data_IF_105633936138
#
_entry.id   IF_105633936138
#
_cell.length_a   1.000
_cell.length_b   1.000
_cell.length_c   1.000
_cell.angle_alpha   90.00
_cell.angle_beta   90.00
_cell.angle_gamma   90.00
#
_symmetry.space_group_name_H-M   'P 1'
#
loop_
_entity.id
_entity.type
_entity.pdbx_description
1 polymer ?
#
# COMPACT_ATOMS: atom_id res chain seq x y z
N UNK A 1 22.73 65.05 3.15
CA UNK A 1 21.86 64.29 4.14
C UNK A 1 21.52 63.43 4.41
N UNK A 2 22.51 62.40 4.19
CA UNK A 2 22.10 60.64 4.24
C UNK A 2 21.03 60.08 5.78
N UNK A 3 20.50 59.43 5.37
CA UNK A 3 19.30 59.15 7.14
C UNK A 3 20.29 57.38 6.47
N UNK A 4 20.57 56.64 7.77
CA UNK A 4 20.71 55.54 7.71
C UNK A 4 19.60 55.07 8.80
N UNK A 5 18.78 54.54 8.15
CA UNK A 5 18.00 53.71 8.90
C UNK A 5 18.54 52.71 9.15
N UNK A 6 18.96 52.24 10.66
CA UNK A 6 18.75 50.27 11.08
C UNK A 6 18.03 49.94 11.15
N UNK A 7 17.09 48.90 10.09
CA UNK A 7 16.34 47.95 10.32
C UNK A 7 16.99 46.56 11.32
N UNK A 8 16.68 46.43 12.66
CA UNK A 8 16.85 45.52 13.49
C UNK A 8 16.23 44.37 12.38
N UNK A 9 17.24 43.20 12.29
CA UNK A 9 16.61 42.28 11.95
C UNK A 9 15.49 41.54 12.37
N UNK A 10 13.94 41.49 12.18
CA UNK A 10 13.16 40.54 13.00
C UNK A 10 13.60 38.98 12.44
N UNK A 11 13.71 38.69 14.06
CA UNK A 11 14.15 37.29 14.51
C UNK A 11 12.65 36.59 14.11
N UNK A 12 12.38 35.80 13.48
CA UNK A 12 11.09 35.00 13.25
C UNK A 12 11.54 33.91 14.52
N UNK A 13 10.48 34.49 15.58
CA UNK A 13 10.51 32.59 16.69
C UNK A 13 9.93 31.95 15.52
N UNK A 14 11.44 30.76 15.40
CA UNK A 14 11.17 29.87 15.37
C UNK A 14 10.55 29.41 16.96
N UNK A 15 8.74 28.93 16.99
CA UNK A 15 8.19 27.77 17.84
C UNK A 15 8.17 26.51 16.94
N UNK A 16 9.09 25.88 18.24
CA UNK A 16 9.23 24.74 18.23
C UNK A 16 7.91 23.93 18.20
N UNK A 17 7.54 24.04 17.17
CA UNK A 17 6.20 22.72 17.21
C UNK A 17 7.01 21.33 17.22
N UNK A 18 6.13 20.98 18.27
CA UNK A 18 6.51 19.50 18.92
C UNK A 18 5.92 19.12 17.78
N UNK A 19 6.79 17.91 17.07
CA UNK A 19 6.25 16.78 15.79
C UNK A 19 4.94 16.92 16.43
N UNK A 20 4.10 16.82 16.23
CA UNK A 20 2.65 16.20 16.20
C UNK A 20 2.41 14.70 15.60
N UNK A 21 2.73 13.41 16.30
CA UNK A 21 2.82 12.21 15.57
C UNK A 21 2.00 12.44 14.36
N UNK A 22 2.49 12.21 13.05
CA UNK A 22 1.65 12.51 11.66
C UNK A 22 1.80 11.05 11.24
N UNK A 23 0.78 10.83 11.23
CA UNK A 23 0.27 8.89 10.92
C UNK A 23 -0.14 9.87 9.39
N UNK A 24 0.43 8.73 8.29
CA UNK A 24 -0.12 8.60 7.20
C UNK A 24 -1.29 7.81 6.56
N UNK A 25 -2.40 7.64 6.53
CA UNK A 25 -3.22 6.53 5.85
C UNK A 25 -3.23 6.68 4.47
N UNK A 26 -2.80 5.68 3.25
CA UNK A 26 -2.92 5.27 2.40
C UNK A 26 -4.46 4.85 1.88
N UNK A 27 -5.75 5.32 1.09
CA UNK A 27 -6.46 4.62 0.69
C UNK A 27 -6.29 4.00 -0.48
N UNK A 28 -5.94 3.29 -0.82
CA UNK A 28 -5.89 2.07 -2.46
C UNK A 28 -7.00 1.87 -2.82
N UNK A 29 -8.24 1.99 -3.57
CA UNK A 29 -9.33 1.64 -4.21
C UNK A 29 -8.64 1.35 -6.05
N UNK A 30 -8.29 0.48 -6.42
CA UNK A 30 -8.06 0.00 -7.62
C UNK A 30 -9.49 0.31 -8.58
N UNK A 31 -9.45 0.45 -9.69
CA UNK A 31 -10.28 0.59 -10.87
C UNK A 31 -11.73 2.07 -10.32
N UNK A 32 -10.72 2.78 -9.55
CA UNK A 32 -11.96 4.13 -9.17
C UNK A 32 -11.60 5.09 -10.25
N UNK A 33 -13.03 5.30 -10.68
CA UNK A 33 -12.70 6.56 -11.80
C UNK A 33 -13.30 7.71 -11.31
N UNK A 34 -12.33 8.94 -11.68
CA UNK A 34 -13.21 10.78 -11.14
C UNK A 34 -14.14 10.62 -11.44
N UNK A 35 -14.88 9.60 -12.17
CA UNK A 35 -16.47 10.02 -12.69
C UNK A 35 -17.80 9.61 -11.53
N UNK A 36 -17.36 7.66 -10.23
CA UNK A 36 -17.80 7.72 -9.28
C UNK A 36 -17.55 8.99 -8.34
N UNK A 37 -16.71 9.41 -8.10
CA UNK A 37 -17.30 11.07 -7.21
C UNK A 37 -17.80 11.02 -7.64
N UNK A 38 -19.11 11.51 -6.66
CA UNK A 38 -20.61 12.25 -6.30
C UNK A 38 -20.66 12.59 -5.21
N UNK A 39 -21.44 13.46 -4.55
CA UNK A 39 -22.25 13.88 -3.21
C UNK A 39 -22.94 12.54 -2.78
N UNK A 40 -23.92 11.64 -4.13
CA UNK A 40 -24.10 10.76 -3.39
C UNK A 40 -24.18 9.49 -3.59
N UNK A 41 -23.25 9.22 -4.51
CA UNK A 41 -22.39 8.05 -4.58
C UNK A 41 -21.26 7.63 -2.96
N UNK A 42 -20.49 8.60 -3.27
CA UNK A 42 -18.81 8.89 -2.63
C UNK A 42 -19.29 9.66 -1.54
N UNK A 43 -20.16 10.11 -0.50
CA UNK A 43 -20.25 11.33 0.17
C UNK A 43 -19.32 11.09 0.94
N UNK A 44 -18.17 10.51 1.35
CA UNK A 44 -17.19 10.70 2.14
C UNK A 44 -15.38 11.22 1.69
N UNK A 45 -15.58 10.05 0.21
CA UNK A 45 -14.61 10.47 -0.35
C UNK A 45 -14.78 11.76 -1.10
N UNK A 46 -16.13 12.50 -2.02
CA UNK A 46 -16.57 13.97 -2.15
C UNK A 46 -16.02 14.76 -1.19
N UNK A 47 -16.22 14.66 -0.03
CA UNK A 47 -15.85 15.43 1.36
C UNK A 47 -14.29 15.92 1.58
N UNK A 48 -13.50 14.50 1.35
CA UNK A 48 -12.43 14.54 1.70
C UNK A 48 -11.78 15.22 0.06
N UNK A 49 -11.97 15.15 -0.85
CA UNK A 49 -11.84 16.15 -1.92
C UNK A 49 -12.15 17.39 -1.60
N UNK A 50 -13.32 17.93 -0.95
CA UNK A 50 -13.78 18.99 -0.43
C UNK A 50 -12.65 19.99 0.12
N UNK A 51 -12.36 18.81 1.39
CA UNK A 51 -11.06 19.83 2.48
C UNK A 51 -9.93 19.51 2.09
N UNK A 52 -9.38 18.28 0.96
CA UNK A 52 -8.15 18.47 0.68
C UNK A 52 -7.59 19.09 -0.43
N UNK A 53 -6.57 18.26 -1.59
CA UNK A 53 -6.49 18.82 -3.12
C UNK A 53 -6.71 17.22 -4.06
N UNK A 54 -6.85 17.89 -5.08
CA UNK A 54 -7.09 16.41 -6.32
C UNK A 54 -6.08 16.57 -6.68
N UNK A 55 -4.96 16.05 -7.14
CA UNK A 55 -4.22 15.49 -8.28
C UNK A 55 -4.04 14.38 -8.90
N UNK A 56 -3.99 15.00 -10.48
CA UNK A 56 -3.53 13.36 -11.49
C UNK A 56 -2.21 13.02 -11.74
N UNK A 57 -1.97 11.89 -11.56
CA UNK A 57 -0.69 11.39 -11.23
C UNK A 57 -0.83 10.67 -12.99
N UNK A 58 0.65 10.78 -13.77
CA UNK A 58 0.70 9.83 -14.73
C UNK A 58 1.11 8.66 -14.22
N UNK A 59 0.03 7.64 -14.30
CA UNK A 59 0.05 6.15 -14.70
C UNK A 59 0.97 5.29 -15.56
N UNK A 60 2.43 5.79 -15.71
CA UNK A 60 3.13 5.16 -16.77
C UNK A 60 4.00 4.52 -15.67
N UNK A 61 4.19 2.88 -15.87
CA UNK A 61 4.99 2.16 -15.17
C UNK A 61 6.22 1.99 -15.64
N UNK A 62 7.34 0.88 -15.74
CA UNK A 62 8.01 0.42 -16.58
C UNK A 62 7.72 -0.96 -17.02
N UNK A 63 6.21 -1.02 -17.33
CA UNK A 63 5.75 -2.18 -18.77
C UNK A 63 4.54 -1.79 -18.11
N UNK A 64 3.39 -2.77 -18.40
CA UNK A 64 1.89 -2.39 -18.60
C UNK A 64 1.29 -1.74 -17.78
N UNK A 65 0.27 -1.11 -17.77
CA UNK A 65 -0.56 -1.15 -16.38
C UNK A 65 -1.81 -1.58 -15.91
N UNK A 66 -0.78 -2.18 -14.34
CA UNK A 66 -1.30 -2.51 -13.88
C UNK A 66 -1.05 -2.29 -12.22
N UNK A 67 -2.12 -2.83 -11.11
CA UNK A 67 -1.81 -2.10 -10.20
C UNK A 67 -0.35 -3.05 -9.55
N UNK A 68 0.26 -4.08 -9.88
CA UNK A 68 1.48 -4.36 -9.58
C UNK A 68 2.30 -3.29 -9.96
N UNK A 69 2.34 -3.34 -11.38
CA UNK A 69 3.75 -2.44 -11.27
C UNK A 69 3.37 -0.81 -11.56
N UNK A 70 1.86 -0.43 -10.89
CA UNK A 70 1.60 1.05 -10.12
C UNK A 70 2.26 0.90 -8.89
N UNK A 71 2.26 -0.19 -7.97
CA UNK A 71 2.70 0.05 -6.38
C UNK A 71 4.46 -0.09 -6.20
N UNK A 72 5.20 -1.12 -7.34
CA UNK A 72 5.95 -0.99 -7.73
C UNK A 72 7.31 0.26 -8.00
N UNK A 73 5.86 1.09 -8.59
CA UNK A 73 6.81 2.06 -9.58
C UNK A 73 6.64 3.01 -8.42
N UNK A 74 5.20 3.38 -7.40
CA UNK A 74 5.27 4.55 -6.53
C UNK A 74 6.65 3.77 -5.41
N UNK A 75 6.69 2.78 -5.05
CA UNK A 75 7.53 2.14 -4.21
C UNK A 75 9.12 2.85 -4.53
N UNK A 76 9.30 2.37 -5.47
CA UNK A 76 10.37 2.96 -6.22
C UNK A 76 10.95 4.23 -6.40
N UNK A 77 9.88 4.65 -6.54
CA UNK A 77 10.05 6.49 -7.08
C UNK A 77 10.48 6.94 -8.30
N UNK A 78 10.79 5.48 -9.39
CA UNK A 78 11.35 5.70 -10.84
C UNK A 78 10.18 4.89 -11.48
N UNK A 79 10.18 4.62 -12.72
CA UNK A 79 9.29 4.02 -13.18
C UNK A 79 10.47 1.85 -12.52
N UNK A 80 8.95 1.48 -12.85
CA UNK A 80 9.63 -0.34 -12.06
C UNK A 80 8.57 -1.05 -12.44
N UNK A 81 8.98 -2.32 -12.35
CA UNK A 81 7.74 -3.31 -12.90
C UNK A 81 7.95 -3.99 -11.88
N UNK A 82 6.77 -5.12 -11.21
CA UNK A 82 6.92 -6.72 -10.36
C UNK A 82 7.23 -7.87 -11.09
N UNK A 83 6.89 -8.59 -10.59
CA UNK A 83 6.82 -10.04 -11.45
C UNK A 83 5.26 -10.92 -11.88
N UNK A 84 5.25 -11.60 -12.43
CA UNK A 84 4.06 -12.46 -12.67
C UNK A 84 3.85 -12.47 -11.12
N UNK A 85 4.27 -13.55 -10.62
CA UNK A 85 3.69 -13.87 -9.00
C UNK A 85 3.80 -12.57 -7.64
N UNK A 86 3.74 -11.29 -8.22
CA UNK A 86 3.99 -10.09 -7.29
C UNK A 86 2.75 -10.00 -6.35
N UNK A 87 1.54 -10.57 -7.20
CA UNK A 87 0.08 -10.51 -6.46
C UNK A 87 0.21 -11.49 -5.07
N UNK A 88 0.92 -12.08 -5.12
CA UNK A 88 1.20 -13.37 -4.12
C UNK A 88 1.84 -12.80 -2.89
N UNK A 89 1.03 -12.00 -1.59
CA UNK A 89 2.12 -11.63 -0.80
C UNK A 89 1.21 -12.23 0.22
N UNK A 90 1.97 -12.76 1.40
CA UNK A 90 1.36 -13.33 2.41
C UNK A 90 1.96 -12.87 4.09
N UNK A 91 0.74 -12.97 4.75
CA UNK A 91 1.17 -12.72 6.29
C UNK A 91 2.29 -13.93 7.16
N UNK A 92 3.14 -13.51 7.69
CA UNK A 92 4.24 -14.35 7.92
C UNK A 92 3.74 -15.68 8.70
N UNK A 93 2.45 -15.65 9.25
CA UNK A 93 1.70 -16.95 9.81
C UNK A 93 1.06 -17.62 8.91
N UNK A 94 0.35 -17.10 7.48
CA UNK A 94 -0.10 -17.73 6.63
C UNK A 94 0.52 -19.04 6.34
N UNK A 95 0.04 -20.33 6.15
CA UNK A 95 1.10 -21.57 6.00
C UNK A 95 0.16 -21.99 4.52
N UNK A 96 0.75 -22.64 3.47
CA UNK A 96 1.07 -22.24 2.01
C UNK A 96 1.07 -23.59 1.76
N UNK A 97 0.41 -24.78 1.19
CA UNK A 97 1.32 -26.10 0.77
C UNK A 97 1.67 -26.79 2.22
N UNK A 98 0.93 -26.92 3.45
CA UNK A 98 1.82 -27.31 4.79
C UNK A 98 2.88 -26.50 5.46
N UNK A 99 3.59 -25.57 5.12
CA UNK A 99 4.61 -25.10 5.30
C UNK A 99 4.18 -23.63 5.37
N UNK A 100 4.89 -23.05 6.68
CA UNK A 100 5.00 -21.16 6.69
C UNK A 100 5.19 -20.57 6.18
N UNK A 101 4.56 -19.48 5.74
CA UNK A 101 4.93 -18.36 4.67
C UNK A 101 6.50 -17.87 5.09
N UNK A 102 6.13 -17.70 6.34
CA UNK A 102 7.55 -17.45 6.74
C UNK A 102 9.11 -18.03 6.62
N UNK A 103 8.98 -19.21 6.12
CA UNK A 103 9.62 -20.48 6.40
C UNK A 103 10.42 -20.43 4.96
N UNK A 104 9.01 -20.22 3.84
CA UNK A 104 9.16 -20.46 2.58
C UNK A 104 10.01 -19.19 2.26
N UNK A 105 9.91 -17.82 2.82
CA UNK A 105 10.42 -16.42 2.64
C UNK A 105 11.76 -16.24 2.95
N UNK A 106 12.19 -17.10 3.88
CA UNK A 106 13.35 -16.94 4.58
C UNK A 106 14.30 -17.71 3.51
N UNK A 107 14.17 -19.10 3.60
CA UNK A 107 14.68 -19.53 2.01
C UNK A 107 14.54 -18.38 0.92
N UNK A 108 14.18 -18.07 0.60
CA UNK A 108 14.14 -17.67 -0.58
C UNK A 108 15.07 -16.42 -1.09
N UNK A 109 15.14 -15.69 0.59
CA UNK A 109 15.45 -14.56 -0.09
C UNK A 109 16.83 -14.32 1.13
N UNK A 110 16.76 -15.40 2.27
CA UNK A 110 17.90 -15.18 3.17
C UNK A 110 17.69 -14.55 3.96
N UNK A 111 16.42 -13.79 4.50
CA UNK A 111 16.10 -13.04 6.05
C UNK A 111 15.04 -13.86 6.22
N UNK A 112 15.12 -13.40 8.11
CA UNK A 112 14.07 -13.92 8.94
C UNK A 112 13.34 -12.90 9.14
N UNK A 113 11.99 -13.10 9.18
CA UNK A 113 10.55 -12.21 9.04
C UNK A 113 10.54 -12.33 10.33
N UNK A 114 10.08 -11.16 11.12
CA UNK A 114 9.12 -10.92 12.47
C UNK A 114 7.79 -12.15 11.91
N UNK A 115 7.01 -12.31 13.18
CA UNK A 115 5.34 -13.17 13.50
C UNK A 115 4.66 -12.08 12.76
N UNK A 116 4.48 -10.51 12.69
CA UNK A 116 3.52 -9.47 12.50
C UNK A 116 3.64 -9.17 10.76
N UNK A 117 5.17 -9.54 10.17
CA UNK A 117 5.40 -8.93 8.70
C UNK A 117 4.55 -9.92 7.81
N UNK A 118 4.22 -8.62 7.06
CA UNK A 118 3.87 -9.72 5.82
C UNK A 118 4.93 -9.36 4.79
N UNK A 119 4.96 -10.58 3.66
CA UNK A 119 5.77 -10.86 3.18
C UNK A 119 5.60 -11.07 1.49
N UNK A 120 6.73 -9.90 0.99
CA UNK A 120 7.00 -10.55 -0.55
C UNK A 120 7.61 -11.04 -1.67
N UNK A 121 7.27 -12.94 -1.26
CA UNK A 121 8.57 -13.38 -1.80
C UNK A 121 8.82 -13.74 -2.47
N UNK A 122 8.36 -12.60 -3.98
CA UNK A 122 8.67 -12.47 -5.42
C UNK A 122 9.65 -11.05 -5.71
N UNK A 123 10.07 -10.76 -4.07
CA UNK A 123 11.14 -9.35 -4.25
C UNK A 123 12.17 -9.55 -5.24
N UNK A 124 13.30 -10.96 -4.93
CA UNK A 124 14.66 -11.35 -5.65
C UNK A 124 14.06 -11.15 -6.72
N UNK A 125 13.09 -11.27 -7.58
CA UNK A 125 12.48 -11.76 -9.01
C UNK A 125 12.20 -10.37 -9.74
N UNK A 126 11.67 -9.72 -8.66
CA UNK A 126 11.03 -7.89 -8.85
C UNK A 126 12.69 -7.38 -8.98
N UNK A 127 13.56 -7.43 -8.19
CA UNK A 127 14.93 -6.88 -8.38
C UNK A 127 15.55 -6.93 -9.63
N UNK A 128 15.63 -8.38 -9.74
CA UNK A 128 16.50 -8.55 -10.98
C UNK A 128 15.78 -8.41 -11.95
N UNK A 129 14.16 -8.06 -12.24
CA UNK A 129 13.64 -7.53 -13.58
C UNK A 129 14.00 -6.09 -13.53
N UNK A 130 13.64 -5.32 -12.77
CA UNK A 130 13.90 -4.42 -12.48
C UNK A 130 15.51 -3.49 -12.98
N UNK A 131 16.19 -4.19 -12.31
CA UNK A 131 18.07 -4.04 -12.50
C UNK A 131 18.36 -4.26 -13.75
N UNK A 132 17.83 -5.70 -14.48
CA UNK A 132 18.45 -5.69 -15.85
C UNK A 132 17.67 -5.06 -17.11
N UNK A 133 16.75 -4.23 -16.62
CA UNK A 133 15.96 -3.23 -17.27
C UNK A 133 16.47 -1.66 -16.98
N UNK A 134 17.53 -1.88 -16.21
CA UNK A 134 17.84 -0.12 -15.47
C UNK A 134 16.75 0.57 -14.93
N UNK A 135 15.75 -0.40 -14.43
CA UNK A 135 14.75 0.51 -13.98
C UNK A 135 14.42 1.03 -12.57
N UNK A 136 13.96 1.37 -11.89
CA UNK A 136 13.87 1.50 -10.27
C UNK A 136 13.43 0.70 -9.76
N UNK A 137 14.48 0.45 -8.25
CA UNK A 137 14.64 -0.08 -6.99
C UNK A 137 13.19 -0.35 -6.32
N UNK A 138 12.46 -1.72 -6.32
CA UNK A 138 10.91 -1.66 -5.32
C UNK A 138 11.83 -1.45 -3.97
N UNK A 139 10.61 -1.17 -3.18
CA UNK A 139 11.18 -1.00 -1.61
C UNK A 139 11.81 0.12 -1.43
N UNK A 140 12.24 1.02 -2.31
CA UNK A 140 12.45 2.39 -1.90
C UNK A 140 12.12 3.29 -0.79
N UNK A 141 10.47 3.17 -1.12
CA UNK A 141 9.69 4.57 -0.22
C UNK A 141 9.56 3.40 1.32
N UNK A 142 9.75 2.04 1.45
CA UNK A 142 9.91 1.54 2.63
C UNK A 142 10.89 1.73 3.67
N UNK A 143 12.37 1.72 2.83
CA UNK A 143 13.36 1.75 3.64
C UNK A 143 13.64 3.32 3.60
N UNK A 144 12.81 4.14 3.56
CA UNK A 144 13.04 5.72 3.09
C UNK A 144 12.18 5.91 4.76
N UNK A 145 11.17 5.22 4.83
CA UNK A 145 9.75 4.86 6.27
C UNK A 145 11.16 4.58 7.36
N UNK A 146 11.60 3.73 7.26
CA UNK A 146 12.46 2.67 7.71
C UNK A 146 13.69 3.46 8.31
N UNK A 147 14.19 4.24 7.38
CA UNK A 147 15.40 5.05 7.53
C UNK A 147 15.24 6.41 8.46
N UNK A 148 14.17 6.41 8.80
CA UNK A 148 13.20 7.60 9.81
C UNK A 148 12.65 7.00 11.02
N UNK A 149 13.44 5.76 11.25
CA UNK A 149 12.47 5.15 12.57
C UNK A 149 10.73 4.87 12.23
N UNK A 150 10.36 5.12 11.17
CA UNK A 150 8.91 4.68 11.07
C UNK A 150 8.73 3.65 10.05
N UNK A 151 7.32 3.12 11.07
CA UNK A 151 6.86 1.63 10.75
C UNK A 151 5.74 1.90 9.37
N UNK A 152 5.09 0.84 8.62
CA UNK A 152 4.45 0.71 7.91
C UNK A 152 3.65 -0.09 8.14
N UNK A 153 2.24 -0.50 7.65
CA UNK A 153 0.95 -1.54 7.74
C UNK A 153 0.30 -1.81 6.28
N UNK A 154 -0.17 -2.91 6.16
CA UNK A 154 -1.12 -3.28 5.00
C UNK A 154 -2.29 -4.02 5.67
N UNK A 155 -3.12 -3.01 5.34
CA UNK A 155 -4.74 -3.81 5.82
C UNK A 155 -5.87 -4.12 4.41
N UNK A 156 -6.23 -5.10 4.27
CA UNK A 156 -7.18 -5.71 3.05
C UNK A 156 -6.24 -6.23 1.95
N UNK A 157 -7.03 -6.62 1.07
CA UNK A 157 -6.57 -7.51 0.31
C UNK A 157 -7.42 -6.91 -1.08
N UNK A 158 -7.18 -7.79 -2.73
CA UNK A 158 -8.06 -7.74 -3.49
C UNK A 158 -8.45 -9.41 -4.00
N UNK A 159 -8.27 -9.91 -2.73
CA UNK A 159 -8.68 -11.32 -2.99
C UNK A 159 -9.81 -11.96 -4.08
N UNK A 160 -9.62 -13.41 -4.26
CA UNK A 160 -10.83 -13.51 -5.36
C UNK A 160 -11.17 -15.28 -5.00
N UNK A 161 -12.14 -15.52 -4.90
CA UNK A 161 -12.05 -17.09 -4.81
C UNK A 161 -10.93 -17.92 -4.95
N UNK A 162 -10.05 -18.90 -4.12
CA UNK A 162 -8.70 -19.79 -4.67
C UNK A 162 -8.06 -18.68 -5.58
N UNK A 163 -7.48 -17.49 -5.19
CA UNK A 163 -6.72 -16.56 -6.10
C UNK A 163 -6.52 -15.38 -5.12
N UNK A 164 -5.14 -15.51 -4.02
CA UNK A 164 -4.59 -13.97 -3.64
C UNK A 164 -4.04 -13.13 -4.48
N UNK A 165 -4.65 -11.77 -4.02
CA UNK A 165 -4.30 -10.93 -4.95
C UNK A 165 -4.21 -9.79 -4.18
N UNK A 166 -2.98 -9.16 -4.05
CA UNK A 166 -2.30 -8.11 -3.12
C UNK A 166 -1.49 -7.40 -3.22
N UNK A 167 -1.74 -6.61 -4.26
CA UNK A 167 -0.98 -5.99 -4.57
C UNK A 167 -0.44 -4.39 -4.00
N UNK A 168 -1.41 -4.24 -2.91
CA UNK A 168 -0.90 -3.04 -1.70
C UNK A 168 0.36 -3.18 -1.04
N UNK A 169 0.76 -4.43 -1.14
CA UNK A 169 1.93 -4.56 -0.02
C UNK A 169 3.54 -4.45 -0.73
N UNK A 170 3.09 -3.82 -1.89
CA UNK A 170 4.10 -4.14 -2.79
C UNK A 170 4.59 -2.08 -3.33
N UNK A 171 3.67 -1.38 -2.66
CA UNK A 171 3.69 0.03 -2.46
C UNK A 171 4.62 0.12 -1.08
N UNK A 172 4.35 -0.58 0.25
CA UNK A 172 5.40 -0.10 1.83
C UNK A 172 6.20 -1.21 1.72
N UNK A 173 6.50 -2.46 0.99
CA UNK A 173 7.58 -2.76 1.26
C UNK A 173 8.89 -2.33 1.39
N UNK A 174 9.92 -2.77 1.84
CA UNK A 174 11.28 -2.16 2.05
C UNK A 174 11.94 -2.83 0.95
N UNK A 175 13.47 -2.86 0.83
CA UNK A 175 14.24 -3.50 -0.20
C UNK A 175 14.17 -4.98 0.26
N UNK A 176 14.08 -5.65 1.10
CA UNK A 176 14.53 -6.87 1.73
C UNK A 176 12.54 -7.93 1.44
N UNK A 177 11.86 -7.17 0.45
CA UNK A 177 10.26 -7.46 0.76
C UNK A 177 9.47 -7.48 1.88
N UNK A 178 9.92 -6.91 2.88
CA UNK A 178 9.16 -6.86 4.10
C UNK A 178 7.90 -5.47 4.43
N UNK A 179 6.77 -5.88 4.74
CA UNK A 179 6.05 -4.47 5.38
C UNK A 179 5.93 -5.42 7.21
N UNK A 180 6.21 -4.05 8.35
CA UNK A 180 6.23 -3.98 9.36
C UNK A 180 4.93 -5.14 10.04
N UNK A 181 4.05 -4.68 9.41
CA UNK A 181 2.63 -5.56 10.04
C UNK A 181 1.18 -5.41 8.89
N UNK A 182 0.36 -6.09 9.46
CA UNK A 182 -0.67 -6.13 8.91
C UNK A 182 -1.73 -6.93 8.94
N UNK A 183 -2.72 -7.03 8.23
CA UNK A 183 -3.73 -7.74 8.25
C UNK A 183 -4.31 -7.76 6.33
N UNK A 184 -3.60 -8.53 5.67
CA UNK A 184 -3.97 -9.15 4.37
C UNK A 184 -4.66 -9.94 4.01
N UNK A 185 -4.88 -11.35 4.94
CA UNK A 185 -5.05 -12.47 4.40
C UNK A 185 -6.68 -12.88 4.56
N UNK A 186 -7.42 -13.71 3.66
CA UNK A 186 -8.52 -14.44 3.24
C UNK A 186 -9.83 -14.04 4.82
N UNK A 187 -9.15 -13.56 5.91
CA UNK A 187 -10.41 -13.22 6.94
C UNK A 187 -10.60 -11.72 7.17
N UNK A 188 -9.75 -10.73 5.68
CA UNK A 188 -10.17 -9.93 5.77
C UNK A 188 -11.61 -9.72 4.66
N UNK A 189 -11.80 -10.64 4.22
CA UNK A 189 -12.66 -10.85 3.08
C UNK A 189 -14.01 -11.72 3.86
N UNK A 190 -15.19 -11.82 3.38
CA UNK A 190 -16.59 -11.97 3.72
C UNK A 190 -17.48 -12.61 2.38
N UNK A 191 -18.01 -13.41 2.50
CA UNK A 191 -18.86 -13.73 1.18
C UNK A 191 -19.72 -12.29 0.47
N UNK A 192 -20.21 -12.52 -0.27
CA UNK A 192 -21.05 -11.61 -0.98
C UNK A 192 -22.01 -11.59 -0.69
N UNK A 193 -22.84 -10.40 -0.55
CA UNK A 193 -23.84 -10.04 0.19
C UNK A 193 -24.91 -10.42 -0.62
N UNK A 194 -25.93 -9.33 -1.02
CA UNK A 194 -27.03 -9.44 -1.60
C UNK A 194 -27.30 -9.86 -3.57
N UNK A 195 -25.59 -10.35 -3.63
CA UNK A 195 -26.02 -10.74 -5.07
C UNK A 195 -24.24 -11.16 -5.46
N UNK A 196 -24.42 -12.45 -4.74
CA UNK A 196 -23.46 -13.97 -4.84
C UNK A 196 -22.79 -14.02 -5.84
N UNK A 197 -23.45 -13.88 -6.78
CA UNK A 197 -23.51 -13.58 -8.38
C UNK A 197 -22.65 -13.07 -9.19
N UNK A 198 -23.09 -11.96 -8.55
CA UNK A 198 -21.95 -10.39 -9.22
C UNK A 198 -20.64 -10.49 -8.48
N UNK A 199 -21.20 -10.82 -6.89
CA UNK A 199 -19.42 -10.32 -6.53
C UNK A 199 -19.52 -11.69 -4.92
N UNK A 200 -19.03 -12.79 -5.12
CA UNK A 200 -19.02 -13.86 -4.99
C UNK A 200 -18.37 -13.81 -3.46
N UNK A 201 -17.10 -12.49 -3.31
CA UNK A 201 -16.42 -12.53 -2.28
C UNK A 201 -15.86 -10.75 -2.15
N UNK A 202 -16.29 -10.28 -0.98
CA UNK A 202 -16.30 -8.86 -0.98
C UNK A 202 -15.26 -8.64 0.08
N UNK A 203 -14.98 -7.19 0.67
CA UNK A 203 -14.50 -7.21 1.53
C UNK A 203 -14.85 -6.83 3.33
N UNK A 204 -14.16 -7.22 3.82
CA UNK A 204 -15.10 -7.29 5.46
C UNK A 204 -14.75 -5.85 6.11
N UNK A 205 -15.09 -5.42 6.04
CA UNK A 205 -14.98 -3.34 6.38
C UNK A 205 -15.23 -3.33 7.51
N UNK A 206 -15.33 -4.10 8.25
CA UNK A 206 -15.94 -4.52 9.82
C UNK A 206 -14.46 -4.71 10.27
N UNK A 207 -14.46 -5.95 9.85
CA UNK A 207 -12.82 -6.72 10.32
C UNK A 207 -11.77 -5.66 10.03
N UNK A 208 -11.85 -4.45 8.79
CA UNK A 208 -10.20 -3.92 8.45
C UNK A 208 -10.02 -2.96 9.15
N UNK A 209 -11.67 -1.99 9.89
CA UNK A 209 -11.94 -1.15 10.34
C UNK A 209 -11.27 -1.68 12.00
N UNK A 210 -11.39 -2.69 12.51
CA UNK A 210 -11.33 -3.83 13.93
C UNK A 210 -9.63 -2.98 13.52
N UNK A 211 -9.03 -4.19 12.68
CA UNK A 211 -7.32 -4.13 12.29
C UNK A 211 -6.72 -2.76 12.19
N UNK A 212 -7.52 -1.89 11.46
CA UNK A 212 -7.00 0.00 11.72
C UNK A 212 -6.56 0.17 13.35
N UNK A 213 -7.57 -0.04 13.86
CA UNK A 213 -7.76 0.08 15.27
C UNK A 213 -6.82 -0.81 16.16
N UNK A 214 -6.05 -1.48 15.66
CA UNK A 214 -5.62 -2.44 16.63
C UNK A 214 -3.74 -1.76 15.84
N UNK A 215 -3.61 -1.68 14.61
CA UNK A 215 -2.43 -1.58 13.79
C UNK A 215 -2.14 0.09 14.06
N UNK A 216 -3.05 0.83 14.22
CA UNK A 216 -2.53 2.75 14.32
C UNK A 216 -1.57 3.01 14.94
N UNK A 217 -1.71 2.47 16.22
CA UNK A 217 -1.10 2.98 17.31
C UNK A 217 0.21 2.49 17.53
N UNK A 218 0.57 1.26 16.35
CA UNK A 218 2.55 1.10 16.73
C UNK A 218 2.50 1.33 14.91
N UNK A 219 2.15 2.25 13.94
CA UNK A 219 2.38 2.12 12.98
C UNK A 219 2.38 3.75 12.48
N UNK A 220 2.93 4.12 11.54
CA UNK A 220 2.96 5.92 10.97
C UNK A 220 2.36 5.81 9.71
N UNK A 221 2.47 4.60 9.14
CA UNK A 221 2.28 4.88 7.37
C UNK A 221 1.44 3.64 7.11
N UNK A 222 -0.12 3.68 6.92
CA UNK A 222 -0.94 2.86 6.88
C UNK A 222 -1.83 2.57 5.84
N UNK A 223 -1.69 1.73 5.12
CA UNK A 223 -1.89 1.42 3.71
C UNK A 223 -3.68 0.54 3.55
N UNK A 224 -4.86 1.16 3.10
CA UNK A 224 -6.12 0.42 3.40
C UNK A 224 -5.81 -0.26 1.89
N UNK A 225 -6.33 -1.41 1.41
CA UNK A 225 -6.38 -1.80 -0.06
C UNK A 225 -7.59 -2.05 0.20
N UNK A 226 -8.68 -1.65 -0.98
CA UNK A 226 -10.41 -1.70 -1.01
C UNK A 226 -10.29 -2.64 -2.42
N UNK A 227 -10.29 -3.86 -2.26
CA UNK A 227 -10.28 -4.39 -3.82
C UNK A 227 -12.10 -4.94 -4.31
N UNK A 228 -12.60 -4.72 -3.65
CA UNK A 228 -14.35 -4.74 -4.30
C UNK A 228 -13.90 -4.58 -5.80
N UNK A 229 -13.91 -3.29 -6.45
CA UNK A 229 -13.98 -3.13 -7.60
C UNK A 229 -12.96 -3.50 -8.41
N UNK A 230 -11.69 -3.79 -7.69
CA UNK A 230 -10.89 -4.65 -8.62
C UNK A 230 -11.65 -6.59 -9.15
N UNK A 231 -12.67 -6.87 -7.96
CA UNK A 231 -12.86 -7.61 -7.82
C UNK A 231 -14.06 -8.03 -8.95
N UNK A 232 -14.84 -6.68 -8.81
CA UNK A 232 -16.28 -6.66 -9.94
C UNK A 232 -15.36 -6.56 -11.13
N UNK A 233 -14.52 -5.99 -11.74
CA UNK A 233 -14.09 -5.76 -13.16
C UNK A 233 -13.39 -7.23 -13.62
N UNK A 234 -12.51 -7.99 -12.78
CA UNK A 234 -11.99 -9.38 -12.93
C UNK A 234 -13.27 -10.21 -13.17
N UNK A 235 -14.72 -10.17 -13.15
CA UNK A 235 -15.32 -10.67 -13.36
C UNK A 235 -16.55 -10.39 -14.64
N UNK A 236 -16.21 -9.35 -15.38
CA UNK A 236 -16.67 -8.82 -16.55
C UNK A 236 -16.01 -9.03 -17.48
N UNK A 237 -14.35 -9.13 -16.95
CA UNK A 237 -13.59 -9.08 -18.29
C UNK A 237 -13.08 -10.66 -19.01
N UNK A 238 -13.35 -11.43 -18.09
CA UNK A 238 -13.22 -13.07 -18.66
C UNK A 238 -14.85 -13.43 -19.35
#
# INVERSE_FOLDING_TARGET
ACVFGCTKPVQAAETERKPEPRQVIIYMIDKLSINDLSPQTTPYLWKLQEQGGIGLLNTITGGERTSINGCCTISAGKLAVGSSNAHLNYEAGEVLEEEPAADIFARNTGFVPEKDDILISSINVIEKNNSQRNLGQAGRLGDSIHALGLKTAVIGNSDRPGYPNRPGCLLLMDARGIVDSGAIGPQMCRPGGFNESLLPLQSDYDKMRGQFSILRDNNDVILLEFGDLSRLESMYSS
#
